data_IF_934867819819
#
_entry.id   IF_934867819819
#
_cell.length_a   1.000
_cell.length_b   1.000
_cell.length_c   1.000
_cell.angle_alpha   90.00
_cell.angle_beta   90.00
_cell.angle_gamma   90.00
#
_symmetry.space_group_name_H-M   'P 1'
#
loop_
_entity.id
_entity.type
_entity.pdbx_description
1 polymer ?
#
# COMPACT_ATOMS: atom_id res chain seq x y z
N UNK A 1 30.21 -14.65 -2.93
CA UNK A 1 31.06 -14.32 -0.79
C UNK A 1 30.97 -12.63 -1.61
N UNK A 2 30.03 -12.44 -0.29
CA UNK A 2 30.67 -10.51 0.12
C UNK A 2 29.37 -10.18 0.65
N UNK A 3 28.60 -10.50 1.97
CA UNK A 3 27.42 -10.09 2.93
C UNK A 3 28.37 -8.89 3.06
N UNK A 4 27.62 -7.76 2.38
CA UNK A 4 28.20 -6.54 3.11
C UNK A 4 26.33 -5.95 3.97
N UNK A 5 26.32 -5.90 5.58
CA UNK A 5 25.51 -5.60 6.47
C UNK A 5 26.23 -4.05 6.31
N UNK A 6 25.25 -3.21 6.06
CA UNK A 6 25.34 -1.70 6.68
C UNK A 6 24.84 -1.81 7.67
N UNK A 7 25.20 -1.86 9.04
CA UNK A 7 24.43 -1.19 10.41
C UNK A 7 24.81 0.06 10.86
N UNK A 8 24.44 1.46 10.39
CA UNK A 8 24.31 2.47 11.46
C UNK A 8 23.63 2.27 12.48
N UNK A 9 24.70 2.08 13.57
CA UNK A 9 24.55 1.90 15.23
C UNK A 9 24.04 3.83 14.99
N UNK A 10 23.24 4.10 16.07
CA UNK A 10 22.62 5.37 16.41
C UNK A 10 22.85 5.33 18.18
N UNK A 11 23.60 5.21 18.80
CA UNK A 11 23.59 5.68 20.13
C UNK A 11 22.86 7.36 20.48
N UNK A 12 21.29 6.63 21.22
CA UNK A 12 21.62 7.85 22.61
C UNK A 12 19.87 7.99 22.78
N UNK A 13 19.83 7.57 24.12
CA UNK A 13 18.73 8.07 24.25
C UNK A 13 17.54 7.43 24.81
N UNK A 14 17.83 6.66 25.97
CA UNK A 14 16.71 5.83 26.86
C UNK A 14 15.81 7.04 27.36
N UNK A 15 14.73 7.33 26.64
CA UNK A 15 13.67 7.77 27.31
C UNK A 15 12.32 6.76 27.56
N UNK A 16 12.55 7.30 28.95
CA UNK A 16 11.51 6.93 29.82
C UNK A 16 10.55 6.27 29.53
N UNK A 17 9.43 5.06 28.83
CA UNK A 17 8.38 4.78 28.59
C UNK A 17 7.49 4.39 29.11
N UNK A 18 6.90 5.42 29.55
CA UNK A 18 5.71 5.15 30.69
C UNK A 18 4.57 3.51 30.34
N UNK A 19 4.52 3.31 31.71
CA UNK A 19 3.84 1.77 31.99
C UNK A 19 2.65 1.45 31.42
N UNK A 20 1.89 2.55 30.46
CA UNK A 20 0.64 2.70 30.19
C UNK A 20 0.88 2.40 28.52
N UNK A 21 1.87 3.05 27.83
CA UNK A 21 2.34 2.66 26.45
C UNK A 21 3.09 1.51 26.31
N UNK A 22 3.90 0.51 27.31
CA UNK A 22 3.69 -0.87 27.26
C UNK A 22 2.72 -1.70 27.01
N UNK A 23 1.78 -1.28 27.88
CA UNK A 23 0.37 -2.24 28.01
C UNK A 23 -0.56 -2.02 26.58
N UNK A 24 -0.72 -1.10 26.03
CA UNK A 24 -0.92 -0.88 24.76
C UNK A 24 -0.40 -1.95 23.65
N UNK A 25 1.30 -1.25 23.93
CA UNK A 25 1.91 -2.06 22.65
C UNK A 25 1.86 -3.42 22.69
N UNK A 26 1.42 -4.47 24.37
CA UNK A 26 2.07 -5.73 24.30
C UNK A 26 0.18 -6.53 23.61
N UNK A 27 -0.95 -5.66 23.69
CA UNK A 27 -2.73 -5.68 22.90
C UNK A 27 -2.37 -6.18 21.79
N UNK A 28 -1.50 -5.44 21.33
CA UNK A 28 -1.38 -5.61 19.50
C UNK A 28 -0.99 -6.10 19.09
N UNK A 29 0.59 -7.14 19.55
CA UNK A 29 1.30 -8.19 19.39
C UNK A 29 0.52 -9.43 19.73
N UNK A 30 -0.21 -9.42 20.35
CA UNK A 30 -0.92 -10.93 20.70
C UNK A 30 -2.22 -11.63 19.36
N UNK A 31 -1.19 -12.39 19.12
CA UNK A 31 -2.23 -13.00 17.81
C UNK A 31 -3.47 -13.12 18.03
N UNK A 32 -4.42 -13.74 19.40
CA UNK A 32 -5.39 -14.21 19.02
C UNK A 32 -6.31 -12.35 19.51
N UNK A 33 -5.63 -11.44 19.74
CA UNK A 33 -6.38 -10.02 19.82
C UNK A 33 -6.26 -9.48 18.45
N UNK A 34 -5.46 -10.02 17.76
CA UNK A 34 -5.17 -9.06 16.30
C UNK A 34 -6.15 -9.86 15.39
N UNK A 35 -6.92 -11.53 15.70
CA UNK A 35 -7.77 -11.98 14.85
C UNK A 35 -9.09 -11.89 15.46
N UNK A 36 -9.54 -11.89 16.89
CA UNK A 36 -10.28 -10.21 17.06
C UNK A 36 -10.49 -9.33 16.36
N UNK A 37 -9.63 -8.55 16.29
CA UNK A 37 -9.96 -7.36 15.71
C UNK A 37 -10.18 -7.24 14.14
N UNK A 38 -9.57 -8.57 13.63
CA UNK A 38 -9.53 -8.63 11.71
C UNK A 38 -11.13 -9.00 11.77
N UNK A 39 -11.83 -10.16 12.63
CA UNK A 39 -12.94 -10.40 12.67
C UNK A 39 -13.56 -8.93 12.81
N UNK A 40 -13.68 -8.64 13.83
CA UNK A 40 -14.57 -7.63 14.05
C UNK A 40 -14.64 -6.02 13.38
N UNK A 41 -13.56 -6.57 12.55
CA UNK A 41 -13.67 -5.14 11.51
C UNK A 41 -14.09 -5.67 10.27
N UNK A 42 -14.01 -6.66 10.02
CA UNK A 42 -13.77 -7.70 8.50
C UNK A 42 -12.48 -6.94 7.46
N UNK A 43 -11.52 -6.65 8.23
CA UNK A 43 -10.12 -6.65 7.63
C UNK A 43 -9.35 -7.85 7.94
N UNK A 44 -8.55 -8.16 6.44
CA UNK A 44 -7.91 -9.08 5.91
C UNK A 44 -6.04 -8.36 6.86
N UNK A 45 -5.62 -8.91 5.82
CA UNK A 45 -4.06 -8.11 5.95
C UNK A 45 -3.84 -7.00 6.73
N UNK A 46 -4.94 -6.22 6.11
CA UNK A 46 -4.85 -4.70 6.65
C UNK A 46 -4.32 -4.54 8.33
N UNK A 47 -5.44 -5.20 8.91
CA UNK A 47 -4.89 -5.16 10.04
C UNK A 47 -3.62 -5.35 10.88
N UNK A 48 -3.00 -6.28 10.67
CA UNK A 48 -1.88 -6.48 10.63
C UNK A 48 -0.67 -5.30 10.02
N UNK A 49 -0.88 -4.97 8.63
CA UNK A 49 0.02 -3.67 8.58
C UNK A 49 -0.68 -2.15 9.54
N UNK A 50 -1.31 -2.16 9.62
CA UNK A 50 -1.75 -1.10 10.95
C UNK A 50 -1.01 -0.92 12.72
N UNK A 51 -1.34 -2.53 12.81
CA UNK A 51 -0.63 -3.06 14.32
C UNK A 51 1.21 -2.81 13.90
N UNK A 52 1.30 -3.09 12.78
CA UNK A 52 2.73 -2.63 12.27
C UNK A 52 3.44 -1.25 12.73
N UNK A 53 2.57 -0.52 12.00
CA UNK A 53 2.65 0.86 12.19
C UNK A 53 2.24 1.07 13.89
N UNK A 54 1.74 1.02 13.95
CA UNK A 54 1.19 1.43 15.40
C UNK A 54 2.41 1.11 16.93
N UNK A 55 3.31 -0.13 16.39
CA UNK A 55 4.06 -0.61 17.14
C UNK A 55 5.61 0.55 16.87
N UNK A 56 5.68 1.11 15.29
CA UNK A 56 6.61 1.52 14.80
C UNK A 56 6.63 3.01 15.26
N UNK A 57 5.65 3.86 15.13
CA UNK A 57 5.50 5.50 14.62
C UNK A 57 4.59 6.05 15.81
N UNK A 58 3.30 4.68 16.41
CA UNK A 58 2.24 4.92 17.16
C UNK A 58 1.19 5.66 16.50
N UNK A 59 -0.08 6.13 16.89
CA UNK A 59 -1.18 6.72 16.30
C UNK A 59 -1.55 7.52 17.70
N UNK A 60 -0.81 6.93 19.17
CA UNK A 60 -2.19 7.77 19.82
C UNK A 60 -1.99 9.60 20.25
N UNK A 61 -2.74 10.01 20.26
CA UNK A 61 -2.64 11.39 20.07
C UNK A 61 -2.73 11.96 18.99
N UNK A 62 -2.64 11.45 17.76
CA UNK A 62 -2.03 12.01 16.63
C UNK A 62 -3.30 12.69 15.92
N UNK A 63 -2.81 13.53 14.85
CA UNK A 63 -3.90 13.87 13.88
C UNK A 63 -3.33 13.05 12.84
N UNK A 64 -3.90 12.16 12.37
CA UNK A 64 -3.26 11.37 10.89
C UNK A 64 -4.22 11.61 9.50
N UNK A 65 -3.29 10.94 8.27
CA UNK A 65 -3.86 11.61 7.32
C UNK A 65 -3.49 9.97 6.97
N UNK A 66 -4.84 9.23 6.40
CA UNK A 66 -5.12 8.20 5.65
C UNK A 66 -4.59 8.00 4.16
N UNK A 67 -3.69 7.53 3.42
CA UNK A 67 -3.63 7.26 2.15
C UNK A 67 -4.19 6.17 1.65
N UNK A 68 -5.01 6.23 0.55
CA UNK A 68 -5.69 4.51 -0.41
C UNK A 68 -6.49 3.97 0.98
N UNK A 69 -7.55 4.48 1.78
CA UNK A 69 -8.22 3.58 2.15
C UNK A 69 -9.18 4.28 3.39
N UNK A 70 -9.82 3.61 4.35
CA UNK A 70 -10.47 3.98 5.41
C UNK A 70 -10.55 3.32 6.39
N UNK A 71 -10.30 3.24 7.24
CA UNK A 71 -10.03 2.22 8.56
C UNK A 71 -10.80 2.64 9.37
N UNK A 72 -11.81 1.65 10.04
CA UNK A 72 -13.03 2.00 11.14
C UNK A 72 -12.70 2.91 12.13
N UNK A 73 -13.62 4.14 12.16
CA UNK A 73 -13.62 4.70 13.28
C UNK A 73 -13.41 4.06 14.98
N UNK A 74 -14.43 3.23 15.01
CA UNK A 74 -14.41 2.51 16.12
C UNK A 74 -12.36 1.77 16.07
N UNK A 75 -11.99 1.28 15.38
CA UNK A 75 -10.45 0.89 15.15
C UNK A 75 -9.09 2.26 15.87
N UNK A 76 -9.85 3.26 14.47
CA UNK A 76 -8.46 4.03 14.88
C UNK A 76 -9.14 5.20 16.53
N UNK A 77 -9.68 5.11 16.71
CA UNK A 77 -10.33 5.83 18.19
C UNK A 77 -10.33 4.80 18.85
N UNK A 78 -10.75 3.52 19.23
CA UNK A 78 -10.77 2.90 20.09
C UNK A 78 -9.81 1.85 20.56
N UNK A 79 -8.64 1.68 19.98
CA UNK A 79 -7.84 1.07 19.66
C UNK A 79 -6.47 1.35 19.14
N UNK A 80 -6.51 2.48 18.48
CA UNK A 80 -5.08 3.05 18.00
C UNK A 80 -4.68 4.71 18.46
N UNK A 81 -5.91 4.73 19.35
CA UNK A 81 -6.20 6.19 20.23
C UNK A 81 -6.14 7.37 19.33
N UNK A 82 -6.40 7.26 18.09
CA UNK A 82 -5.76 8.51 17.36
C UNK A 82 -6.67 9.85 17.58
N UNK A 83 -5.71 11.08 17.68
CA UNK A 83 -6.43 12.56 17.84
C UNK A 83 -7.59 12.78 16.99
N UNK A 84 -7.32 12.66 15.32
CA UNK A 84 -8.11 12.81 14.48
C UNK A 84 -7.92 11.67 13.23
N UNK A 85 -8.21 12.01 12.43
CA UNK A 85 -8.44 10.69 11.09
C UNK A 85 -8.87 11.63 9.67
N UNK A 86 -8.39 11.43 8.77
CA UNK A 86 -8.43 12.05 7.38
C UNK A 86 -8.25 10.53 6.89
N UNK A 87 -9.35 9.85 6.10
CA UNK A 87 -8.62 9.43 5.03
C UNK A 87 -9.42 9.95 4.12
N UNK A 88 -8.07 9.52 2.82
CA UNK A 88 -8.02 10.23 1.28
C UNK A 88 -8.50 8.59 0.26
N UNK A 89 -9.23 8.89 -0.25
CA UNK A 89 -9.24 7.18 -1.34
C UNK A 89 -9.62 7.80 -3.07
N UNK A 90 -8.82 7.58 -3.82
CA UNK A 90 -8.96 8.07 -4.90
C UNK A 90 -10.55 7.46 -5.49
N UNK A 91 -10.76 8.85 -6.30
CA UNK A 91 -12.72 8.67 -6.85
C UNK A 91 -12.96 7.27 -7.49
N UNK A 92 -11.68 6.93 -8.51
CA UNK A 92 -11.43 6.22 -9.52
C UNK A 92 -11.16 4.36 -9.42
N UNK A 93 -10.95 4.52 -8.38
CA UNK A 93 -10.64 2.97 -7.58
C UNK A 93 -11.68 1.76 -8.00
N UNK A 94 -12.81 1.89 -7.55
CA UNK A 94 -13.75 1.05 -8.30
C UNK A 94 -14.27 0.82 -9.62
N UNK A 95 -14.00 1.90 -10.35
CA UNK A 95 -14.39 1.87 -11.58
C UNK A 95 -13.38 1.54 -12.32
N UNK A 96 -11.73 1.72 -11.76
CA UNK A 96 -10.71 1.25 -12.64
C UNK A 96 -10.45 0.13 -12.47
N UNK A 97 -11.17 -0.67 -11.39
CA UNK A 97 -10.91 -2.00 -10.81
C UNK A 97 -12.28 -3.15 -11.93
N UNK A 98 -13.43 -2.28 -12.24
CA UNK A 98 -14.46 -2.70 -12.60
C UNK A 98 -14.05 -2.90 -14.32
N UNK A 99 -13.36 -1.59 -14.61
CA UNK A 99 -12.86 -1.84 -16.47
C UNK A 99 -11.85 -2.94 -16.64
N UNK A 100 -11.54 -2.71 -15.39
CA UNK A 100 -10.62 -3.81 -15.61
C UNK A 100 -10.93 -5.67 -15.74
N UNK A 101 -12.48 -5.80 -15.38
CA UNK A 101 -13.00 -6.96 -15.53
C UNK A 101 -12.88 -7.51 -14.22
N UNK A 102 -12.88 -6.98 -12.86
CA UNK A 102 -12.12 -7.15 -11.88
C UNK A 102 -13.37 -7.22 -10.65
N UNK A 103 -13.82 -7.66 -10.01
CA UNK A 103 -14.64 -8.11 -8.53
C UNK A 103 -15.21 -6.80 -8.08
N UNK A 104 -15.47 -6.15 -8.11
CA UNK A 104 -15.43 -4.54 -7.27
C UNK A 104 -16.51 -5.08 -6.01
N UNK A 105 -15.55 -4.71 -4.86
CA UNK A 105 -16.34 -4.63 -4.05
C UNK A 105 -16.73 -3.64 -2.93
N UNK A 106 -17.65 -2.74 -3.72
CA UNK A 106 -18.25 -1.70 -3.38
C UNK A 106 -18.91 -1.67 -2.10
N UNK A 107 -18.33 -1.15 -1.03
CA UNK A 107 -18.95 -1.22 0.42
C UNK A 107 -17.96 -1.96 1.71
N UNK A 108 -16.81 -2.72 0.79
CA UNK A 108 -15.92 -3.29 1.63
C UNK A 108 -14.97 -2.51 2.21
N UNK A 109 -14.67 -1.11 1.46
CA UNK A 109 -13.76 -0.57 1.82
C UNK A 109 -14.02 0.68 3.21
N UNK A 110 -15.78 1.06 2.56
CA UNK A 110 -16.88 1.74 3.24
C UNK A 110 -17.13 0.75 4.70
N UNK A 111 -16.89 0.52 5.60
CA UNK A 111 -17.85 0.29 6.72
C UNK A 111 -18.71 0.47 7.14
N UNK A 112 -19.62 -0.28 6.85
CA UNK A 112 -20.90 -0.58 7.45
C UNK A 112 -21.44 0.23 8.67
N UNK A 113 -20.46 -0.01 9.76
CA UNK A 113 -20.38 0.88 10.97
C UNK A 113 -20.32 2.54 11.35
N UNK A 114 -19.96 3.14 9.62
CA UNK A 114 -19.98 4.32 10.07
C UNK A 114 -20.97 4.97 9.29
N UNK A 115 -21.57 5.66 10.17
CA UNK A 115 -22.76 7.39 9.74
C UNK A 115 -21.52 8.21 9.05
N UNK A 116 -20.26 8.24 8.66
CA UNK A 116 -19.52 8.72 7.62
C UNK A 116 -19.73 8.79 5.92
N UNK A 117 -20.71 9.99 6.13
CA UNK A 117 -20.48 9.84 4.15
C UNK A 117 -19.55 10.39 3.67
N UNK A 118 -18.56 9.53 2.76
CA UNK A 118 -17.69 10.38 2.17
C UNK A 118 -18.09 12.06 1.39
N UNK A 119 -17.26 12.66 1.65
CA UNK A 119 -16.79 13.54 0.76
C UNK A 119 -16.03 13.72 -0.34
N UNK A 120 -16.88 14.34 -1.39
CA UNK A 120 -15.80 14.57 -2.59
C UNK A 120 -15.10 15.06 -2.92
N UNK A 121 -13.82 15.60 -2.91
CA UNK A 121 -13.18 15.74 -3.20
C UNK A 121 -12.61 16.75 -1.71
N UNK A 122 -11.54 17.51 -1.68
CA UNK A 122 -11.29 18.14 -0.45
C UNK A 122 -12.00 19.38 -0.06
N UNK A 123 -13.03 19.16 0.97
CA UNK A 123 -13.68 19.87 1.48
C UNK A 123 -13.14 20.67 2.35
N UNK A 124 -13.60 22.16 2.87
CA UNK A 124 -12.96 22.77 4.15
C UNK A 124 -12.78 22.04 5.29
N UNK A 125 -11.48 21.87 5.73
CA UNK A 125 -10.40 21.29 7.18
C UNK A 125 -11.50 21.04 8.42
N UNK A 126 -12.19 20.20 8.38
CA UNK A 126 -11.63 18.97 9.44
C UNK A 126 -12.81 19.67 11.18
N UNK A 127 -13.89 20.48 10.87
CA UNK A 127 -14.40 20.04 11.85
C UNK A 127 -14.68 18.67 12.72
N UNK A 128 -15.24 18.37 11.79
CA UNK A 128 -15.29 16.55 12.45
C UNK A 128 -13.84 15.31 13.08
N UNK A 129 -13.84 15.06 14.03
CA UNK A 129 -12.96 14.04 14.37
C UNK A 129 -12.70 13.06 13.49
N UNK A 130 -13.11 12.50 12.58
CA UNK A 130 -13.18 11.21 11.31
C UNK A 130 -14.04 12.23 9.78
N UNK A 131 -13.01 12.32 8.98
CA UNK A 131 -13.07 12.76 7.51
C UNK A 131 -12.89 11.81 6.65
N UNK A 132 -13.66 11.32 5.83
CA UNK A 132 -13.30 10.35 4.26
C UNK A 132 -13.64 11.37 3.25
N UNK A 133 -12.57 11.51 2.76
CA UNK A 133 -12.36 12.34 1.58
C UNK A 133 -11.89 11.21 -0.27
N UNK A 134 -13.10 11.44 -1.34
CA UNK A 134 -12.56 11.11 -2.53
C UNK A 134 -11.99 11.94 -3.15
N UNK A 135 -10.32 11.84 -3.20
CA UNK A 135 -9.45 12.75 -3.83
C UNK A 135 -8.17 12.18 -4.26
N UNK A 136 -7.61 12.65 -5.35
CA UNK A 136 -6.37 11.84 -5.30
C UNK A 136 -4.88 12.67 -4.23
N UNK A 137 -4.12 11.82 -3.97
CA UNK A 137 -3.31 12.48 -3.19
C UNK A 137 -2.75 13.55 -3.69
N UNK A 138 -2.05 13.33 -4.76
CA UNK A 138 -1.30 14.60 -5.39
C UNK A 138 -2.15 15.58 -5.92
N UNK A 139 -3.48 15.85 -5.48
CA UNK A 139 -4.29 17.03 -5.66
C UNK A 139 -4.70 18.01 -4.26
N UNK A 140 -3.77 17.23 -2.97
CA UNK A 140 -3.58 17.88 -1.68
C UNK A 140 -3.58 19.26 -1.74
N UNK A 141 -4.80 20.08 -1.23
CA UNK A 141 -4.52 21.23 -1.51
C UNK A 141 -3.91 22.07 0.13
N UNK A 142 -3.11 23.03 -0.03
CA UNK A 142 -2.59 24.12 0.97
C UNK A 142 -3.16 23.79 2.15
N UNK A 143 -4.70 24.10 2.26
CA UNK A 143 -4.82 24.16 4.09
C UNK A 143 -4.60 22.83 4.37
N UNK A 144 -4.37 21.55 3.47
CA UNK A 144 -3.96 20.48 4.50
C UNK A 144 -2.75 20.74 4.87
N UNK A 145 -1.42 21.20 4.68
CA UNK A 145 -0.12 22.03 4.66
C UNK A 145 0.17 21.83 6.56
N UNK A 146 0.85 20.79 7.12
CA UNK A 146 1.61 20.73 7.98
C UNK A 146 0.04 20.48 9.07
N UNK A 147 -0.57 19.81 8.91
CA UNK A 147 -2.28 19.74 9.45
C UNK A 147 -1.50 18.13 10.53
N UNK A 148 -0.85 17.48 10.01
CA UNK A 148 -0.90 15.75 10.00
C UNK A 148 0.31 15.52 10.79
N UNK A 149 0.62 14.55 11.96
CA UNK A 149 1.60 14.35 12.84
C UNK A 149 1.96 13.13 11.96
N UNK A 150 0.91 12.64 11.64
CA UNK A 150 1.51 11.34 10.71
C UNK A 150 0.73 10.91 9.34
N UNK A 151 1.61 10.91 8.55
CA UNK A 151 0.52 10.10 6.87
C UNK A 151 1.17 8.50 7.37
N UNK A 152 -0.31 7.87 6.81
CA UNK A 152 -0.43 6.41 7.23
C UNK A 152 -1.10 5.77 5.81
N UNK A 153 -0.32 5.25 5.26
CA UNK A 153 -0.40 4.38 3.83
C UNK A 153 -0.39 2.84 3.99
N UNK A 154 -1.27 2.12 3.88
CA UNK A 154 -0.99 0.67 3.76
C UNK A 154 -1.76 -0.11 1.96
N UNK A 155 -0.78 -0.96 1.72
CA UNK A 155 -1.45 -1.45 0.41
C UNK A 155 -1.99 -0.91 -0.51
N UNK A 156 -1.22 0.87 -1.02
CA UNK A 156 -1.72 1.70 -1.51
C UNK A 156 -0.65 2.43 -2.69
N UNK A 157 0.58 2.04 -2.13
CA UNK A 157 1.63 2.66 -2.76
C UNK A 157 1.96 2.14 -4.33
N UNK A 158 1.43 1.08 -4.79
CA UNK A 158 1.66 -0.02 -6.33
C UNK A 158 0.24 0.79 -6.96
N UNK A 159 -0.69 1.73 -6.09
CA UNK A 159 -2.02 2.09 -7.09
C UNK A 159 -1.14 3.68 -7.24
N UNK A 160 -0.43 4.44 -6.88
CA UNK A 160 -0.52 6.22 -6.53
C UNK A 160 0.43 5.52 -8.01
N UNK A 161 -0.01 6.26 -9.27
CA UNK A 161 0.12 6.70 -10.15
C UNK A 161 1.40 7.52 -10.41
N UNK A 162 1.51 8.97 -10.13
CA UNK A 162 2.48 10.00 -10.09
C UNK A 162 2.94 9.76 -8.29
N UNK A 163 3.97 9.21 -8.19
CA UNK A 163 4.54 8.26 -6.76
C UNK A 163 5.37 9.62 -6.76
N UNK A 164 6.04 10.69 -7.04
CA UNK A 164 7.16 11.91 -6.52
C UNK A 164 5.90 12.84 -6.30
N UNK A 165 4.77 13.38 -6.80
CA UNK A 165 4.00 14.14 -6.82
C UNK A 165 3.27 13.92 -5.81
N UNK A 166 3.25 12.64 -5.15
CA UNK A 166 2.56 11.90 -4.15
C UNK A 166 3.11 12.22 -2.70
N UNK A 167 4.18 11.80 -2.84
CA UNK A 167 5.54 11.99 -1.76
C UNK A 167 5.79 13.51 -1.72
N UNK A 168 5.63 14.60 -2.30
CA UNK A 168 5.68 15.66 -2.19
C UNK A 168 4.68 16.40 -1.57
N UNK A 169 3.61 15.73 -1.73
CA UNK A 169 2.22 16.26 -1.18
C UNK A 169 2.08 15.92 0.70
N UNK A 170 2.45 14.37 0.40
CA UNK A 170 2.83 13.95 2.11
C UNK A 170 3.20 14.42 2.90
N UNK A 171 4.44 14.96 1.96
CA UNK A 171 5.71 15.68 2.85
C UNK A 171 5.09 17.16 3.28
N UNK A 172 4.53 17.68 2.51
CA UNK A 172 3.96 19.01 2.78
C UNK A 172 3.02 19.14 3.55
N UNK A 173 2.07 18.15 3.77
CA UNK A 173 0.55 17.77 4.69
C UNK A 173 1.46 17.08 6.02
N UNK A 174 2.73 16.69 6.49
CA UNK A 174 2.85 16.35 7.66
C UNK A 174 3.13 17.64 8.37
N UNK A 175 3.61 17.56 9.23
CA UNK A 175 4.22 19.01 10.60
C UNK A 175 5.61 19.03 10.50
N UNK A 176 6.47 19.95 10.84
CA UNK A 176 8.06 19.60 11.21
C UNK A 176 8.22 18.30 12.08
N UNK A 177 9.10 17.11 12.08
CA UNK A 177 8.97 15.89 12.53
C UNK A 177 7.92 14.81 12.82
N UNK A 178 7.26 15.35 11.89
CA UNK A 178 5.80 14.30 11.47
C UNK A 178 6.44 13.01 10.31
N UNK A 179 6.01 12.24 10.67
CA UNK A 179 6.22 10.65 9.94
C UNK A 179 5.91 9.95 8.55
N UNK A 180 5.92 10.15 7.71
CA UNK A 180 5.27 9.00 6.75
C UNK A 180 5.83 7.75 7.09
N UNK A 181 4.54 6.26 7.31
CA UNK A 181 4.65 4.96 7.37
C UNK A 181 3.88 4.91 5.98
N UNK A 182 4.55 3.56 5.63
CA UNK A 182 4.32 3.13 4.63
C UNK A 182 4.31 1.60 4.67
N UNK A 183 3.58 0.61 4.36
CA UNK A 183 3.60 -0.80 4.27
C UNK A 183 2.94 -1.68 2.85
N UNK A 184 3.31 -1.72 2.09
CA UNK A 184 2.70 -2.38 0.60
C UNK A 184 3.40 -3.42 -0.13
N UNK A 185 2.66 -4.09 -0.83
CA UNK A 185 3.18 -5.26 -1.47
C UNK A 185 1.59 -5.77 -2.85
N UNK A 186 1.85 -6.23 -3.81
CA UNK A 186 3.26 -6.25 -4.73
C UNK A 186 4.28 -5.24 -5.20
N UNK A 187 4.89 -5.25 -5.07
CA UNK A 187 5.34 -4.24 -6.20
C UNK A 187 5.68 -5.15 -7.46
N UNK A 188 5.88 -4.16 -8.92
CA UNK A 188 6.12 -4.78 -9.96
C UNK A 188 6.95 -5.76 -10.17
N UNK A 189 8.34 -5.46 -9.22
CA UNK A 189 9.39 -6.08 -9.87
C UNK A 189 9.04 -7.91 -9.14
N UNK A 190 8.15 -8.18 -8.28
CA UNK A 190 7.32 -9.37 -7.28
C UNK A 190 7.05 -10.19 -8.68
N UNK A 191 7.68 -11.22 -7.65
CA UNK A 191 6.79 -12.91 -8.93
C UNK A 191 4.97 -12.59 -9.41
N UNK A 192 4.16 -12.28 -8.56
CA UNK A 192 2.77 -11.95 -8.60
C UNK A 192 2.75 -10.11 -8.71
N UNK A 193 4.08 -9.37 -9.06
CA UNK A 193 3.42 -7.99 -9.06
C UNK A 193 2.68 -7.00 -10.07
N UNK A 194 2.16 -8.66 -11.22
CA UNK A 194 1.11 -8.16 -12.32
C UNK A 194 0.02 -7.81 -11.39
N UNK A 195 -0.34 -7.82 -10.01
CA UNK A 195 -1.51 -7.69 -9.19
C UNK A 195 -2.77 -7.59 -9.67
N UNK A 196 -3.01 -8.86 -10.52
CA UNK A 196 -4.17 -9.39 -11.01
C UNK A 196 -5.34 -9.84 -10.02
N UNK A 197 -7.15 -8.89 -10.44
CA UNK A 197 -7.51 -9.13 -9.13
C UNK A 197 -8.67 -10.42 -9.26
N UNK A 198 -9.00 -10.71 -8.62
CA UNK A 198 -10.34 -11.39 -8.96
C UNK A 198 -11.28 -11.29 -9.95
N UNK A 199 -11.20 -12.32 -11.03
CA UNK A 199 -12.24 -11.79 -11.66
C UNK A 199 -13.13 -13.13 -12.22
N UNK A 200 -13.96 -13.40 -13.25
CA UNK A 200 -14.57 -14.65 -13.43
C UNK A 200 -14.25 -14.46 -14.78
N UNK A 201 -14.43 -15.35 -15.81
CA UNK A 201 -14.19 -15.47 -17.01
C UNK A 201 -15.99 -15.41 -17.86
N UNK A 202 -16.09 -15.80 -18.94
CA UNK A 202 -17.65 -15.40 -19.67
C UNK A 202 -18.48 -16.75 -19.19
N UNK A 203 -17.96 -17.88 -18.65
CA UNK A 203 -18.72 -18.68 -18.41
C UNK A 203 -19.25 -18.88 -16.49
N UNK A 204 -18.64 -17.27 -16.02
CA UNK A 204 -19.01 -17.23 -14.39
C UNK A 204 -18.00 -17.84 -13.22
N UNK A 205 -16.49 -18.68 -14.06
CA UNK A 205 -15.64 -19.14 -13.37
C UNK A 205 -14.86 -18.41 -12.98
N UNK A 206 -14.72 -18.69 -11.76
CA UNK A 206 -13.46 -17.77 -11.05
C UNK A 206 -12.16 -17.89 -11.73
N UNK A 207 -11.32 -17.14 -12.25
CA UNK A 207 -10.06 -16.81 -12.62
C UNK A 207 -9.10 -16.89 -11.48
N UNK A 208 -8.14 -17.81 -11.03
CA UNK A 208 -7.40 -17.76 -10.38
C UNK A 208 -5.90 -17.01 -10.70
N UNK A 209 -5.50 -15.45 -9.65
CA UNK A 209 -4.03 -15.35 -10.79
C UNK A 209 -3.22 -16.23 -10.97
N UNK A 210 -3.15 -17.15 -10.42
CA UNK A 210 -2.31 -18.28 -10.30
C UNK A 210 -1.93 -18.58 -12.09
N UNK A 211 -2.61 -18.72 -12.56
CA UNK A 211 -2.56 -18.50 -13.97
C UNK A 211 -1.51 -17.88 -14.74
N UNK A 212 -1.03 -17.01 -14.47
CA UNK A 212 0.13 -15.77 -14.76
C UNK A 212 1.34 -17.18 -14.16
N UNK A 213 1.76 -17.41 -14.53
CA UNK A 213 2.98 -17.95 -13.79
C UNK A 213 4.80 -17.09 -12.84
N UNK A 214 4.79 -17.48 -11.86
CA UNK A 214 5.95 -16.45 -11.50
C UNK A 214 6.66 -15.48 -12.37
N UNK A 215 6.45 -13.90 -12.24
CA UNK A 215 7.07 -13.38 -13.15
C UNK A 215 6.98 -13.45 -14.53
N UNK A 216 5.66 -13.98 -15.06
CA UNK A 216 4.97 -14.38 -16.10
C UNK A 216 5.24 -12.88 -16.76
N UNK A 217 4.30 -11.73 -15.78
CA UNK A 217 4.23 -10.67 -16.51
C UNK A 217 5.32 -9.83 -17.23
N UNK A 218 6.73 -10.02 -16.58
CA UNK A 218 8.44 -9.30 -16.70
C UNK A 218 8.37 -10.48 -18.13
N UNK A 219 8.21 -11.78 -18.06
CA UNK A 219 8.99 -12.62 -18.91
C UNK A 219 8.40 -12.56 -20.23
N UNK A 220 7.26 -12.47 -19.87
CA UNK A 220 6.53 -12.30 -21.45
C UNK A 220 5.65 -10.76 -22.20
N UNK A 221 6.00 -10.55 -23.09
CA UNK A 221 4.82 -9.35 -24.09
C UNK A 221 3.52 -9.71 -23.99
N UNK A 222 2.95 -8.35 -24.36
CA UNK A 222 1.24 -8.62 -24.01
C UNK A 222 0.60 -9.46 -24.84
N UNK A 223 1.23 -9.79 -26.62
CA UNK A 223 0.71 -10.25 -27.56
C UNK A 223 1.19 -12.12 -27.35
N UNK A 224 2.44 -12.46 -26.25
CA UNK A 224 2.34 -13.81 -25.92
C UNK A 224 1.97 -14.01 -24.79
N UNK A 225 1.37 -13.24 -23.71
CA UNK A 225 0.55 -13.45 -22.29
C UNK A 225 -0.61 -13.47 -23.20
N UNK A 226 -1.24 -12.41 -23.92
CA UNK A 226 -2.18 -13.29 -24.84
C UNK A 226 -2.19 -14.58 -25.29
N UNK A 227 -1.56 -14.95 -25.76
CA UNK A 227 -1.85 -16.41 -26.40
C UNK A 227 -1.29 -17.39 -25.88
N UNK A 228 -0.74 -17.24 -24.16
CA UNK A 228 -0.59 -18.21 -23.02
C UNK A 228 -1.81 -18.30 -22.54
N UNK A 229 -2.58 -17.08 -22.31
CA UNK A 229 -3.99 -17.08 -21.72
C UNK A 229 -4.84 -17.57 -22.20
N UNK A 230 -4.96 -17.29 -23.59
CA UNK A 230 -5.87 -17.76 -24.86
C UNK A 230 -5.93 -19.54 -24.92
N UNK A 231 -4.84 -20.09 -24.07
CA UNK A 231 -5.12 -21.73 -23.87
C UNK A 231 -5.70 -22.29 -23.05
N UNK A 232 -5.95 -21.41 -21.63
CA UNK A 232 -6.64 -21.49 -20.62
C UNK A 232 -7.78 -20.49 -19.87
N UNK A 233 -8.08 -19.87 -20.83
CA UNK A 233 -9.50 -19.02 -20.67
C UNK A 233 -10.00 -18.54 -21.81
N UNK A 234 -11.47 -18.27 -21.93
CA UNK A 234 -11.71 -17.90 -23.56
C UNK A 234 -10.98 -16.43 -23.70
N UNK A 235 -11.27 -15.98 -25.06
CA UNK A 235 -10.46 -15.12 -26.07
C UNK A 235 -10.31 -13.60 -25.14
N UNK A 236 -11.86 -13.20 -24.91
CA UNK A 236 -12.43 -12.01 -24.00
C UNK A 236 -11.79 -11.85 -22.90
N UNK A 237 -11.42 -12.72 -21.73
CA UNK A 237 -11.06 -12.90 -20.49
C UNK A 237 -9.40 -13.00 -20.36
N UNK A 238 -9.17 -13.21 -21.51
CA UNK A 238 -7.57 -13.37 -21.92
C UNK A 238 -7.25 -12.03 -22.06
N UNK A 239 -7.90 -11.17 -23.13
CA UNK A 239 -8.01 -9.83 -23.34
C UNK A 239 -8.10 -8.97 -22.53
N UNK A 240 -9.23 -9.01 -21.81
CA UNK A 240 -9.12 -8.28 -20.21
C UNK A 240 -7.67 -8.64 -19.03
N UNK A 241 -7.41 -10.04 -19.13
CA UNK A 241 -6.35 -10.09 -17.85
C UNK A 241 -4.96 -9.06 -18.81
N UNK A 242 -4.70 -9.18 -20.47
CA UNK A 242 -3.51 -8.84 -20.96
C UNK A 242 -3.76 -7.02 -20.67
N UNK A 243 -4.75 -6.74 -20.97
CA UNK A 243 -4.81 -4.90 -20.63
C UNK A 243 -5.16 -4.52 -19.38
N UNK A 244 -5.47 -5.62 -18.13
CA UNK A 244 -5.41 -5.02 -16.60
C UNK A 244 -3.29 -5.14 -16.44
N UNK A 245 -3.01 -6.34 -16.76
CA UNK A 245 -1.69 -6.43 -16.74
C UNK A 245 -0.91 -5.24 -17.35
N UNK A 246 -1.31 -5.17 -18.07
CA UNK A 246 -0.01 -4.39 -18.98
C UNK A 246 -0.44 -2.51 -19.28
N UNK A 247 -2.12 -2.19 -18.92
CA UNK A 247 -2.25 -1.33 -19.66
C UNK A 247 -2.92 -0.30 -18.95
N UNK A 248 -3.87 -1.05 -17.93
CA UNK A 248 -4.77 -0.53 -16.69
C UNK A 248 -3.70 0.33 -15.81
N UNK A 249 -4.46 1.79 -15.40
CA UNK A 249 -4.07 2.75 -14.82
C UNK A 249 -4.14 1.98 -12.87
N UNK A 250 -4.76 1.18 -13.19
CA UNK A 250 -5.15 0.21 -11.39
C UNK A 250 -3.71 0.13 -10.75
N UNK A 251 -2.39 -0.39 -11.19
CA UNK A 251 -1.40 0.05 -10.72
C UNK A 251 0.18 0.57 -11.46
N UNK A 252 0.69 1.25 -10.91
CA UNK A 252 1.62 1.77 -11.50
C UNK A 252 2.97 1.35 -11.74
N UNK A 253 3.53 0.29 -12.07
CA UNK A 253 4.16 -0.93 -12.37
C UNK A 253 5.57 -0.31 -12.58
N UNK A 254 5.74 0.33 -10.86
CA UNK A 254 6.73 0.55 -10.44
C UNK A 254 7.47 -0.39 -9.92
N UNK A 255 9.13 -0.55 -10.40
CA UNK A 255 10.21 -1.83 -9.87
C UNK A 255 10.79 -1.12 -8.12
N UNK A 256 11.01 -1.94 -7.70
CA UNK A 256 11.84 -1.80 -6.24
C UNK A 256 12.57 -0.64 -6.45
N UNK A 257 13.41 -0.37 -7.04
CA UNK A 257 14.26 1.19 -7.62
C UNK A 257 13.83 2.08 -7.94
N UNK A 258 12.62 1.94 -8.39
CA UNK A 258 12.03 3.45 -8.99
C UNK A 258 11.76 3.78 -7.44
N UNK A 259 10.76 2.93 -6.21
CA UNK A 259 10.32 3.40 -5.21
C UNK A 259 11.62 4.05 -4.48
N UNK A 260 12.68 3.36 -4.34
CA UNK A 260 13.78 3.49 -3.67
C UNK A 260 14.40 5.14 -4.65
N UNK A 261 14.62 4.73 -5.65
CA UNK A 261 15.04 6.41 -6.31
C UNK A 261 13.91 7.43 -6.04
N UNK A 262 13.04 7.55 -5.83
CA UNK A 262 11.85 8.37 -5.69
C UNK A 262 12.37 8.91 -4.61
N UNK A 263 12.35 8.12 -3.26
CA UNK A 263 12.44 8.09 -2.28
C UNK A 263 13.83 9.10 -1.88
N UNK A 264 14.73 8.47 -1.77
CA UNK A 264 16.22 9.21 -1.77
C UNK A 264 15.89 10.28 -2.75
N UNK A 265 15.37 10.98 -3.65
CA UNK A 265 14.81 12.57 -4.23
C UNK A 265 14.19 13.59 -3.51
N UNK A 266 13.48 13.09 -2.30
CA UNK A 266 12.28 13.72 -1.89
C UNK A 266 13.42 14.47 -0.47
N UNK A 267 12.35 15.47 -0.27
CA UNK A 267 13.07 16.22 1.58
C UNK A 267 13.16 15.08 2.59
N UNK A 268 12.73 14.01 2.75
CA UNK A 268 12.40 13.14 3.64
C UNK A 268 13.52 12.72 4.61
N UNK A 269 13.59 12.46 5.54
CA UNK A 269 15.11 11.65 6.12
C UNK A 269 13.87 10.50 6.03
N UNK A 270 15.23 9.26 5.51
CA UNK A 270 15.03 8.14 5.54
C UNK A 270 14.89 7.56 7.02
N UNK A 271 14.25 7.31 7.92
CA UNK A 271 14.75 6.38 8.86
C UNK A 271 14.25 4.84 9.13
N UNK A 272 13.09 4.36 7.69
CA UNK A 272 12.96 3.02 7.83
C UNK A 272 12.97 2.87 6.01
N UNK A 273 13.91 2.01 5.44
CA UNK A 273 13.50 1.70 4.18
C UNK A 273 14.14 0.31 3.55
N UNK A 274 13.09 -0.61 4.09
CA UNK A 274 13.51 -2.12 3.89
C UNK A 274 12.95 -2.90 2.72
N UNK A 275 13.10 -3.86 2.36
CA UNK A 275 12.39 -4.95 1.46
C UNK A 275 11.28 -6.12 2.33
N UNK A 276 10.32 -6.35 2.10
CA UNK A 276 9.49 -7.08 2.90
C UNK A 276 8.90 -7.71 2.08
N UNK A 277 8.32 -9.38 2.82
CA UNK A 277 7.95 -10.19 1.85
C UNK A 277 8.63 -10.66 0.71
N UNK A 278 9.86 -10.90 1.13
CA UNK A 278 10.87 -11.68 0.15
C UNK A 278 10.46 -13.21 -0.59
N UNK A 279 10.82 -13.51 -1.73
CA UNK A 279 10.49 -14.70 -1.95
C UNK A 279 12.08 -15.00 -3.56
N UNK A 280 12.34 -16.33 -3.21
CA UNK A 280 13.82 -16.33 -3.72
C UNK A 280 13.22 -16.85 -5.31
N UNK A 281 14.40 -16.13 -5.90
CA UNK A 281 13.98 -16.03 -7.25
C UNK A 281 14.80 -16.77 -7.91
N UNK A 282 14.49 -18.17 -9.09
CA UNK A 282 15.13 -18.71 -9.65
C UNK A 282 16.44 -18.16 -10.18
N UNK A 283 17.67 -19.27 -10.26
CA UNK A 283 18.89 -18.44 -10.74
C UNK A 283 18.27 -18.61 -12.56
N UNK A 284 17.59 -19.41 -13.45
CA UNK A 284 17.47 -19.17 -14.77
C UNK A 284 17.05 -18.05 -14.74
N UNK A 285 15.51 -17.50 -14.12
CA UNK A 285 14.78 -16.68 -14.12
C UNK A 285 15.09 -15.47 -13.60
N UNK A 286 16.22 -15.56 -12.60
CA UNK A 286 16.93 -13.89 -12.54
C UNK A 286 17.48 -13.59 -13.32
N UNK A 287 18.44 -14.17 -14.26
CA UNK A 287 19.72 -14.22 -15.07
C UNK A 287 18.49 -13.49 -16.32
N UNK A 288 17.50 -13.96 -16.82
CA UNK A 288 16.53 -13.41 -17.74
C UNK A 288 16.00 -12.27 -17.62
N UNK A 289 15.34 -11.79 -16.40
CA UNK A 289 15.15 -10.79 -16.23
C UNK A 289 16.12 -9.66 -15.70
N UNK A 290 17.41 -10.12 -15.13
CA UNK A 290 18.13 -8.78 -15.63
C UNK A 290 18.62 -8.56 -16.75
N UNK A 291 18.86 -9.40 -17.99
CA UNK A 291 19.17 -9.67 -19.41
C UNK A 291 18.03 -8.54 -19.88
N UNK A 292 16.74 -8.44 -19.57
CA UNK A 292 15.61 -8.44 -19.66
C UNK A 292 15.29 -6.65 -19.47
N UNK A 293 15.73 -6.41 -18.20
CA UNK A 293 15.65 -5.15 -17.41
C UNK A 293 16.78 -4.73 -16.94
N UNK A 294 17.94 -4.35 -17.80
CA UNK A 294 19.41 -4.04 -17.37
C UNK A 294 18.94 -2.83 -16.08
N UNK A 295 19.59 -2.95 -15.09
CA UNK A 295 19.82 -2.24 -13.84
C UNK A 295 19.05 -2.60 -13.21
N UNK A 296 17.65 -3.06 -12.86
CA UNK A 296 16.73 -3.63 -12.14
C UNK A 296 17.75 -4.92 -11.46
N UNK A 297 17.51 -5.61 -10.04
CA UNK A 297 18.37 -6.55 -9.19
C UNK A 297 17.01 -7.35 -8.06
N UNK A 298 15.99 -6.08 -7.70
CA UNK A 298 15.22 -6.88 -6.37
C UNK A 298 13.98 -7.28 -7.02
N UNK A 299 14.43 -8.61 -7.91
CA UNK A 299 13.27 -9.23 -8.42
C UNK A 299 12.53 -10.72 -7.61
N UNK A 300 13.89 -10.12 -6.06
CA UNK A 300 13.02 -11.11 -5.25
C UNK A 300 12.33 -10.61 -4.19
N UNK A 301 12.16 -9.52 -4.51
CA UNK A 301 11.61 -8.13 -3.30
C UNK A 301 10.34 -8.45 -3.69
N UNK A 302 9.21 -8.56 -2.75
CA UNK A 302 7.31 -8.65 -3.17
C UNK A 302 6.83 -7.10 -2.75
N UNK A 303 7.58 -6.25 -1.85
CA UNK A 303 7.31 -5.33 -1.02
C UNK A 303 8.38 -4.21 -0.22
N UNK A 304 7.53 -3.54 0.05
CA UNK A 304 8.71 -1.93 1.06
C UNK A 304 7.98 -1.78 2.41
N UNK A 305 8.61 -2.01 3.03
CA UNK A 305 8.62 -1.48 4.51
C UNK A 305 9.26 -0.17 4.60
N UNK A 306 8.58 1.41 5.12
CA UNK A 306 8.89 2.98 5.08
C UNK A 306 8.28 3.21 5.93
N UNK A 307 9.58 4.01 6.53
CA UNK A 307 9.52 5.03 7.61
C UNK A 307 10.15 6.68 7.22
N UNK A 308 9.58 7.21 6.79
CA UNK A 308 10.55 8.44 6.68
C UNK A 308 9.59 9.47 7.89
N UNK A 309 10.65 10.88 7.75
CA UNK A 309 10.58 12.09 8.35
C UNK A 309 10.58 13.42 7.96
N UNK A 310 9.52 14.09 8.11
CA UNK A 310 9.94 15.43 7.66
C UNK A 310 10.66 16.38 8.68
#
# INVERSE_FOLDING_TARGET
MLQSSVSVSARGGMGETTAEQTTATNIITNPAFVEECRQRFGLSYHINYAFNCAQSVSFAGKHVLEVGGSLPPNLVFGILEAKTWTAIETPDYEDSLAEAGGITHKGTLLHTDTDVTPTKGFGTPLAARYNFLFANIEDLPECHHEKYDLVFSIATFEHIQKMPSALDRMYQALKPGGKLFSLFAPVWSAYDGHHLPEMVDATGRKIDRSLIPPWGHLLARPPEMYRYLCTRTDPETAGTMVYYIYHSPFINRLFTEDYIGYIVQTRFKVINLTRAFTAPVPPNIHNTLAALYPGRAHFDNNGLYIILEK
#
